data_IF_531368108165
#
_entry.id   IF_531368108165
#
_cell.length_a   1.000
_cell.length_b   1.000
_cell.length_c   1.000
_cell.angle_alpha   90.00
_cell.angle_beta   90.00
_cell.angle_gamma   90.00
#
_symmetry.space_group_name_H-M   'P 1'
#
loop_
_entity.id
_entity.type
_entity.pdbx_description
1 polymer ?
#
# COMPACT_ATOMS: atom_id res chain seq x y z
N UNK A 1 4.92 23.57 -16.60
CA UNK A 1 6.00 23.18 -15.67
C UNK A 1 6.20 21.63 -16.01
N UNK A 2 6.90 20.60 -16.20
CA UNK A 2 6.88 19.26 -16.84
C UNK A 2 7.34 18.70 -15.32
N UNK A 3 5.66 18.29 -14.57
CA UNK A 3 5.91 17.20 -13.61
C UNK A 3 6.77 15.75 -14.26
N UNK A 4 7.83 15.81 -13.40
CA UNK A 4 8.72 14.55 -13.57
C UNK A 4 7.94 13.62 -14.18
N UNK A 5 8.70 12.67 -14.89
CA UNK A 5 8.47 11.42 -15.36
C UNK A 5 8.77 10.58 -14.31
N UNK A 6 8.26 10.60 -12.90
CA UNK A 6 8.79 10.13 -12.00
C UNK A 6 8.58 8.28 -12.04
N UNK A 7 9.63 7.63 -11.32
CA UNK A 7 9.77 5.99 -11.81
C UNK A 7 8.51 5.18 -11.38
N UNK A 8 7.94 5.00 -12.09
CA UNK A 8 6.97 4.19 -11.65
C UNK A 8 7.21 2.81 -10.39
N UNK A 9 7.01 2.99 -9.26
CA UNK A 9 6.56 2.05 -8.31
C UNK A 9 5.86 0.58 -8.89
N UNK A 10 6.72 0.00 -8.74
CA UNK A 10 5.55 -1.35 -9.20
C UNK A 10 5.18 -1.69 -7.47
N UNK A 11 4.05 -2.41 -7.98
CA UNK A 11 2.72 -2.99 -6.44
C UNK A 11 3.70 -3.92 -6.17
N UNK A 12 3.91 -4.36 -4.79
CA UNK A 12 4.18 -5.32 -4.20
C UNK A 12 5.70 -5.51 -3.76
N UNK A 13 6.63 -3.93 -4.61
CA UNK A 13 7.93 -3.92 -4.73
C UNK A 13 8.29 -3.79 -2.95
N UNK A 14 9.18 -3.89 -2.44
CA UNK A 14 9.81 -3.49 -0.82
C UNK A 14 10.70 -2.73 -1.41
N UNK A 15 10.62 -1.64 -0.21
CA UNK A 15 11.21 -0.24 -0.08
C UNK A 15 12.57 -0.56 0.34
N UNK A 16 13.90 -0.24 -0.73
CA UNK A 16 15.29 -0.81 0.17
C UNK A 16 16.41 0.38 -0.70
N UNK A 17 17.59 -0.44 -0.10
CA UNK A 17 18.32 0.85 -0.93
C UNK A 17 18.23 1.17 -2.40
N UNK A 18 17.56 0.49 -3.39
CA UNK A 18 17.34 1.51 -4.75
C UNK A 18 16.68 2.81 -4.57
N UNK A 19 15.81 2.95 -3.19
CA UNK A 19 14.88 4.54 -2.99
C UNK A 19 15.99 5.54 -2.87
N UNK A 20 17.05 4.88 -2.06
CA UNK A 20 18.16 5.71 -0.86
C UNK A 20 19.27 6.29 -2.51
N UNK A 21 19.33 5.47 -3.17
CA UNK A 21 20.36 6.16 -4.03
C UNK A 21 19.47 6.66 -5.20
N UNK A 22 18.34 6.36 -5.74
CA UNK A 22 17.46 7.36 -6.16
C UNK A 22 16.75 8.67 -6.05
N UNK A 23 16.66 8.30 -4.27
CA UNK A 23 15.95 9.68 -4.06
C UNK A 23 16.88 10.73 -2.68
N UNK A 24 17.97 10.03 -2.71
CA UNK A 24 18.84 10.43 -1.08
C UNK A 24 18.07 10.37 0.02
N UNK A 25 16.85 9.78 0.27
CA UNK A 25 16.48 9.53 1.24
C UNK A 25 16.16 8.12 1.85
N UNK A 26 15.79 7.72 3.21
CA UNK A 26 16.08 6.02 3.68
C UNK A 26 14.59 6.22 4.19
N UNK A 27 13.71 5.56 3.40
CA UNK A 27 12.00 4.39 4.84
C UNK A 27 12.64 3.43 5.13
N UNK A 28 12.51 3.00 6.42
CA UNK A 28 12.83 1.87 7.43
C UNK A 28 11.18 1.90 7.98
N UNK A 29 10.98 0.19 8.31
CA UNK A 29 9.45 -0.01 8.62
C UNK A 29 9.76 -1.53 9.74
N UNK A 30 8.68 -0.86 10.72
CA UNK A 30 8.81 -2.16 11.98
C UNK A 30 7.58 -2.30 12.25
N UNK A 31 7.23 -3.66 11.80
CA UNK A 31 6.14 -3.85 12.12
C UNK A 31 6.02 -4.42 13.63
N UNK A 32 4.89 -4.59 14.67
CA UNK A 32 4.25 -4.46 15.77
C UNK A 32 3.69 -5.30 16.44
N UNK A 33 4.14 -6.55 16.95
CA UNK A 33 3.22 -7.81 17.29
C UNK A 33 2.90 -9.12 16.30
N UNK A 34 4.16 -8.91 14.91
CA UNK A 34 3.62 -9.66 14.04
C UNK A 34 4.10 -8.80 12.64
N UNK A 35 3.96 -9.22 11.44
CA UNK A 35 4.55 -8.55 10.23
C UNK A 35 5.52 -9.04 9.43
N UNK A 36 6.05 -9.01 8.50
CA UNK A 36 7.16 -9.24 7.74
C UNK A 36 8.07 -8.22 7.16
N UNK A 37 8.53 -7.26 7.63
CA UNK A 37 9.81 -6.42 7.20
C UNK A 37 11.32 -7.03 6.43
N UNK A 38 11.25 -7.81 6.06
CA UNK A 38 12.49 -8.15 5.27
C UNK A 38 13.36 -6.87 5.29
N UNK A 39 14.53 -7.23 6.56
CA UNK A 39 15.75 -5.52 6.05
C UNK A 39 15.09 -4.63 6.12
N UNK A 40 14.36 -4.36 7.64
CA UNK A 40 13.17 -3.01 7.74
C UNK A 40 12.60 -2.31 6.87
N UNK A 41 12.12 -3.24 5.55
CA UNK A 41 11.52 -2.21 4.65
C UNK A 41 10.18 -2.71 4.71
N UNK A 42 9.61 -1.33 4.48
CA UNK A 42 8.14 -0.99 3.86
C UNK A 42 8.00 -1.83 2.76
N UNK A 43 6.52 -2.04 2.28
CA UNK A 43 6.00 -2.60 0.84
C UNK A 43 5.44 -1.60 0.41
N UNK A 44 5.33 -1.63 -1.42
CA UNK A 44 4.65 -0.61 -2.04
C UNK A 44 3.05 -1.82 -2.28
N UNK A 45 1.81 -0.58 -2.20
CA UNK A 45 0.47 -1.48 -2.41
C UNK A 45 -0.05 -0.24 -2.96
N UNK A 46 -1.18 -0.47 -4.05
CA UNK A 46 -1.75 0.03 -4.91
C UNK A 46 -3.08 0.30 -4.83
N UNK A 47 -3.76 1.06 -4.16
CA UNK A 47 -4.78 1.35 -3.56
C UNK A 47 -6.00 1.72 -4.71
N UNK A 48 -5.18 1.65 -5.88
CA UNK A 48 -6.93 1.58 -6.86
C UNK A 48 -6.92 -0.20 -7.26
N UNK A 49 -6.17 -0.57 -6.83
CA UNK A 49 -6.53 -2.21 -6.91
C UNK A 49 -5.92 -2.92 -5.80
N UNK A 50 -6.67 -2.71 -4.83
CA UNK A 50 -6.89 -3.84 -3.34
C UNK A 50 -6.75 -5.09 -3.33
N UNK A 51 -7.15 -5.90 -4.36
CA UNK A 51 -7.53 -6.88 -4.67
C UNK A 51 -8.68 -7.48 -3.69
N UNK A 52 -8.98 -8.32 -3.23
CA UNK A 52 -10.13 -9.61 -3.11
C UNK A 52 -9.87 -9.77 -1.25
N UNK A 53 -8.94 -9.66 -1.07
CA UNK A 53 -8.01 -10.79 0.41
C UNK A 53 -8.41 -12.31 0.25
N UNK A 54 -8.87 -12.61 -0.71
CA UNK A 54 -9.01 -14.47 -1.18
C UNK A 54 -7.99 -14.51 -1.87
N UNK A 55 -7.08 -13.91 -3.03
CA UNK A 55 -6.56 -14.47 -3.66
C UNK A 55 -5.37 -13.53 -3.61
N UNK A 56 -5.46 -12.39 -3.69
CA UNK A 56 -5.13 -11.10 -3.90
C UNK A 56 -5.06 -9.63 -2.97
N UNK A 57 -3.57 -8.74 -2.74
CA UNK A 57 -4.08 -7.83 -1.74
C UNK A 57 -4.92 -7.23 -0.59
N UNK A 58 -4.98 -6.24 -0.46
CA UNK A 58 -5.60 -5.88 1.33
C UNK A 58 -7.18 -5.00 0.65
N UNK A 59 -8.14 -5.99 0.98
CA UNK A 59 -9.41 -5.27 0.72
C UNK A 59 -10.04 -3.71 1.49
N UNK A 60 -9.55 -4.28 2.86
CA UNK A 60 -9.52 -2.65 4.05
C UNK A 60 -8.85 -2.09 3.57
N UNK A 61 -7.57 -1.64 2.32
CA UNK A 61 -6.86 -0.93 2.06
C UNK A 61 -7.29 0.36 0.75
N UNK A 62 -8.92 -0.08 0.53
CA UNK A 62 -9.17 0.56 -0.68
C UNK A 62 -9.44 2.05 -0.58
N UNK A 63 -8.03 3.10 -0.65
CA UNK A 63 -8.63 4.52 -0.59
C UNK A 63 -8.75 5.44 -1.04
N UNK A 64 -10.05 6.13 -0.23
CA UNK A 64 -10.97 6.12 0.30
C UNK A 64 -12.09 5.50 -0.27
N UNK A 65 -12.15 4.46 0.28
CA UNK A 65 -13.49 3.74 0.27
C UNK A 65 -14.09 2.76 1.59
N UNK A 66 -15.09 3.95 2.26
CA UNK A 66 -16.85 2.84 2.87
C UNK A 66 -17.45 4.28 2.22
N UNK A 67 -17.86 4.01 0.57
CA UNK A 67 -18.65 4.56 -0.24
C UNK A 67 -19.12 5.61 -0.12
N UNK A 68 -17.62 6.80 -1.04
CA UNK A 68 -17.72 8.16 0.48
C UNK A 68 -18.00 8.80 -1.15
N UNK A 69 -18.38 10.25 -0.82
CA UNK A 69 -17.54 11.54 -0.84
C UNK A 69 -17.12 11.48 1.14
N UNK A 70 -15.69 12.17 1.49
CA UNK A 70 -15.28 11.63 2.98
C UNK A 70 -14.77 11.02 3.39
N UNK A 71 -14.04 9.76 2.57
CA UNK A 71 -14.01 8.48 3.21
C UNK A 71 -12.61 7.95 4.02
N UNK A 72 -13.12 6.99 4.55
CA UNK A 72 -12.21 5.80 5.37
C UNK A 72 -12.42 4.75 5.84
N UNK A 73 -12.22 3.49 4.77
CA UNK A 73 -12.86 2.45 5.25
C UNK A 73 -12.31 1.56 4.06
N UNK A 74 -12.81 -0.10 3.89
CA UNK A 74 -12.23 -1.18 3.19
C UNK A 74 -12.96 -1.03 1.50
N UNK A 75 -11.65 -0.84 0.91
CA UNK A 75 -12.86 -1.52 -0.71
C UNK A 75 -12.29 -2.42 -1.15
N UNK A 76 -13.03 -3.98 -1.54
CA UNK A 76 -13.13 -5.08 -1.74
C UNK A 76 -13.35 -5.01 -3.86
N UNK A 77 -12.64 -6.01 -4.12
CA UNK A 77 -11.93 -5.93 -5.59
C UNK A 77 -11.82 -5.31 -7.02
N UNK A 78 -11.40 -5.92 -7.98
CA UNK A 78 -10.92 -5.38 -8.74
C UNK A 78 -11.47 -4.46 -9.49
N UNK A 79 -10.68 -2.70 -9.38
CA UNK A 79 -11.11 -1.32 -9.64
C UNK A 79 -12.18 -0.51 -8.84
N UNK A 80 -12.49 -0.78 -8.16
CA UNK A 80 -13.13 -0.03 -6.60
C UNK A 80 -13.77 0.89 -7.72
N UNK A 81 -15.44 0.30 -8.17
CA UNK A 81 -16.04 1.17 -8.99
C UNK A 81 -17.24 1.80 -8.16
N UNK A 82 -17.84 2.71 -8.28
CA UNK A 82 -19.10 3.95 -7.99
C UNK A 82 -20.09 2.70 -8.14
N UNK A 83 -20.57 2.53 -7.09
CA UNK A 83 -22.02 1.87 -6.82
C UNK A 83 -21.46 0.48 -6.29
N UNK A 84 -20.81 -0.24 -5.89
CA UNK A 84 -20.08 -1.93 -5.48
C UNK A 84 -19.58 -1.71 -4.16
N UNK A 85 -19.04 -2.64 -3.71
CA UNK A 85 -17.98 -3.66 -2.65
C UNK A 85 -16.87 -3.48 -3.13
N UNK A 86 -16.20 -2.44 -2.70
CA UNK A 86 -14.55 -2.25 -3.57
C UNK A 86 -14.35 -1.17 -4.04
N UNK A 87 -15.33 -0.30 -3.67
CA UNK A 87 -14.82 1.03 -4.62
C UNK A 87 -14.22 2.12 -4.26
N UNK A 88 -13.35 2.99 -4.89
CA UNK A 88 -12.92 3.88 -4.67
C UNK A 88 -12.71 5.04 -5.41
N UNK A 89 -13.67 6.07 -5.00
CA UNK A 89 -13.96 7.14 -5.87
C UNK A 89 -12.86 7.91 -6.22
N UNK A 90 -11.57 8.18 -5.54
CA UNK A 90 -10.15 8.52 -5.58
C UNK A 90 -9.13 8.28 -4.76
N UNK A 91 -8.80 6.96 -6.03
CA UNK A 91 -7.23 6.41 -5.59
C UNK A 91 -6.18 7.03 -5.53
N UNK A 92 -5.73 6.87 -3.91
CA UNK A 92 -4.31 7.60 -3.44
C UNK A 92 -3.00 6.75 -4.62
N UNK A 93 -3.12 5.74 -5.65
CA UNK A 93 -2.30 5.38 -6.30
C UNK A 93 -1.18 4.33 -5.43
N UNK A 94 0.20 4.30 -5.40
CA UNK A 94 0.45 3.67 -4.67
C UNK A 94 1.23 4.49 -3.17
N UNK A 95 0.73 3.57 -2.12
CA UNK A 95 1.49 4.04 -0.85
C UNK A 95 1.91 2.79 -0.06
N UNK A 96 2.56 3.21 1.18
CA UNK A 96 3.57 2.23 2.14
C UNK A 96 2.81 1.44 2.39
N UNK A 97 2.73 0.09 2.77
CA UNK A 97 2.49 -0.61 3.78
C UNK A 97 3.25 -1.38 5.00
N UNK A 98 3.27 -1.50 5.98
CA UNK A 98 4.18 -2.89 7.12
C UNK A 98 3.27 -3.59 6.28
N UNK A 99 3.92 -4.63 5.62
CA UNK A 99 3.31 -6.21 5.44
C UNK A 99 2.88 -7.30 6.60
N UNK A 100 2.02 -8.02 6.54
CA UNK A 100 1.24 -8.53 7.76
C UNK A 100 2.13 -10.45 7.70
N UNK A 101 2.43 -10.76 6.49
CA UNK A 101 3.16 -11.86 6.30
C UNK A 101 4.02 -12.15 5.36
N UNK A 102 5.13 -13.06 5.03
CA UNK A 102 5.68 -13.21 4.25
C UNK A 102 4.88 -13.83 3.01
N UNK A 103 4.30 -13.27 2.45
CA UNK A 103 3.26 -13.57 1.17
C UNK A 103 3.71 -12.65 -0.25
N UNK A 104 3.57 -13.11 -1.48
CA UNK A 104 3.40 -12.53 -2.78
C UNK A 104 2.83 -11.19 -2.66
N UNK A 105 1.47 -11.14 -2.28
CA UNK A 105 0.63 -9.65 -2.32
C UNK A 105 0.75 -9.27 -0.94
N UNK A 106 0.91 -8.24 -1.33
CA UNK A 106 0.68 -6.74 -0.49
C UNK A 106 -0.23 -6.74 0.50
N UNK A 107 -0.40 -7.04 1.60
CA UNK A 107 -1.36 -7.09 2.68
C UNK A 107 -0.91 -6.14 4.48
N UNK A 108 -1.33 -5.40 4.66
CA UNK A 108 -1.05 -4.51 5.61
C UNK A 108 -1.13 -5.24 6.47
N UNK A 109 0.18 -5.18 8.07
CA UNK A 109 -0.05 -5.53 8.90
C UNK A 109 -0.99 -4.80 9.87
N UNK A 110 -2.70 -5.93 10.25
CA UNK A 110 -3.50 -5.38 11.04
C UNK A 110 -2.96 -5.02 12.86
N UNK A 111 -2.05 -5.60 12.73
CA UNK A 111 -1.78 -4.68 14.32
C UNK A 111 -0.44 -3.36 14.37
N UNK A 112 -0.55 -3.13 13.09
CA UNK A 112 0.48 -2.13 12.93
C UNK A 112 1.22 -1.64 12.80
N UNK A 113 2.65 -0.86 12.57
CA UNK A 113 4.05 -0.66 13.09
C UNK A 113 4.36 0.81 13.25
N UNK A 114 5.75 0.86 12.68
CA UNK A 114 6.51 2.38 12.44
C UNK A 114 7.27 2.44 11.97
N UNK A 115 6.77 3.10 10.69
CA UNK A 115 7.55 3.69 9.91
C UNK A 115 8.49 5.34 9.76
N UNK A 116 9.54 4.76 9.61
CA UNK A 116 10.80 5.92 9.84
C UNK A 116 11.58 6.73 8.61
N UNK A 117 11.39 7.53 8.38
CA UNK A 117 11.86 8.52 7.58
C UNK A 117 12.75 9.38 7.41
N UNK A 118 14.36 8.51 7.45
CA UNK A 118 15.53 9.19 7.38
C UNK A 118 16.07 10.23 5.75
#
# INVERSE_FOLDING_TARGET
ESRSNGTKFNRGDYVGDDFVDRFSFKIDAFATCGGYTPESQARIFDTSNPGDGQIDGDPDLGSPNMMCPNGGGPGRGIYGRPGRDGENCTPQGNVLVIQESDKATPDDNKKGGVPCFE
#
